data_IF_742793118616
#
_entry.id   IF_742793118616
#
_cell.length_a   1.000
_cell.length_b   1.000
_cell.length_c   1.000
_cell.angle_alpha   90.00
_cell.angle_beta   90.00
_cell.angle_gamma   90.00
#
_symmetry.space_group_name_H-M   'P 1'
#
loop_
_entity.id
_entity.type
_entity.pdbx_description
1 polymer ?
#
# COMPACT_ATOMS: atom_id res chain seq x y z
N UNK A 1 5.92 -1.58 8.69
CA UNK A 1 4.53 -2.05 7.96
C UNK A 1 3.46 -2.45 8.46
N UNK A 2 3.73 -3.61 8.92
CA UNK A 2 2.94 -4.82 9.56
C UNK A 2 1.58 -4.01 10.02
N UNK A 3 1.66 -3.39 10.94
CA UNK A 3 0.57 -2.78 12.29
C UNK A 3 -0.27 -2.35 11.28
N UNK A 4 0.35 -1.13 10.56
CA UNK A 4 0.23 0.15 9.81
C UNK A 4 0.06 0.27 8.56
N UNK A 5 -0.46 -0.83 7.80
CA UNK A 5 -0.04 -0.78 5.77
C UNK A 5 -0.76 0.23 5.94
N UNK A 6 -1.46 1.06 5.87
CA UNK A 6 -2.09 2.08 5.14
C UNK A 6 -1.43 3.03 5.50
N UNK A 7 -1.47 3.49 7.02
CA UNK A 7 -1.13 4.83 7.31
C UNK A 7 0.43 5.56 6.65
N UNK A 8 1.58 4.46 6.88
CA UNK A 8 2.65 4.11 6.78
C UNK A 8 2.86 4.49 4.75
N UNK A 9 2.16 4.32 4.47
CA UNK A 9 1.99 4.37 2.70
C UNK A 9 1.65 5.57 2.51
N UNK A 10 0.38 6.04 3.37
CA UNK A 10 -0.56 7.29 2.89
C UNK A 10 0.14 8.03 3.44
N UNK A 11 0.74 8.33 4.31
CA UNK A 11 1.96 9.76 4.94
C UNK A 11 3.55 9.76 4.33
N UNK A 12 3.74 8.60 3.83
CA UNK A 12 5.01 8.54 3.15
C UNK A 12 4.62 9.10 1.51
N UNK A 13 3.87 8.67 1.00
CA UNK A 13 3.29 9.55 -0.30
C UNK A 13 2.96 10.71 0.12
N UNK A 14 2.53 11.15 1.23
CA UNK A 14 1.65 12.69 1.49
C UNK A 14 2.94 13.46 1.49
N UNK A 15 4.13 12.99 2.89
CA UNK A 15 5.19 13.77 2.52
C UNK A 15 5.82 14.44 1.71
N UNK A 16 6.53 13.11 0.51
CA UNK A 16 7.28 12.91 -0.23
C UNK A 16 6.73 14.23 -1.73
N UNK A 17 5.36 14.27 -1.51
CA UNK A 17 4.66 15.12 -2.26
C UNK A 17 4.76 16.62 -1.95
N UNK A 18 4.41 16.97 -0.67
CA UNK A 18 4.98 18.18 0.14
C UNK A 18 5.92 18.95 -0.12
N UNK A 19 7.13 17.35 0.24
CA UNK A 19 8.56 18.10 -0.08
C UNK A 19 9.23 18.38 -1.56
N UNK A 20 8.38 17.52 -2.37
CA UNK A 20 8.26 18.14 -3.95
C UNK A 20 7.99 18.88 -4.58
N UNK A 21 6.48 19.63 -3.43
CA UNK A 21 5.86 20.49 -4.05
C UNK A 21 6.60 21.55 -5.17
N UNK A 22 5.67 21.81 -6.31
CA UNK A 22 6.46 22.55 -7.39
C UNK A 22 7.68 22.21 -8.28
N UNK A 23 7.80 21.35 -7.82
CA UNK A 23 9.08 20.28 -9.16
C UNK A 23 7.75 19.23 -9.96
N UNK A 24 8.82 18.95 -10.85
CA UNK A 24 8.03 18.55 -11.68
C UNK A 24 8.41 16.62 -11.72
N UNK A 25 8.30 16.26 -10.17
CA UNK A 25 8.20 14.74 -9.83
C UNK A 25 6.90 13.88 -9.36
N UNK A 26 6.99 12.66 -10.32
CA UNK A 26 6.02 11.85 -9.75
C UNK A 26 6.51 10.62 -8.89
N UNK A 27 5.75 10.82 -7.72
CA UNK A 27 5.67 9.68 -6.22
C UNK A 27 4.63 8.36 -7.10
N UNK A 28 5.92 7.71 -6.99
CA UNK A 28 5.40 6.12 -7.31
C UNK A 28 6.03 5.09 -6.74
N UNK A 29 5.13 4.86 -5.18
CA UNK A 29 5.87 3.68 -3.86
C UNK A 29 5.96 2.31 -4.46
N UNK A 30 6.68 1.60 -4.06
CA UNK A 30 7.01 0.10 -3.72
C UNK A 30 5.84 -0.37 -2.64
N UNK A 31 4.63 -1.39 -2.72
CA UNK A 31 4.44 -2.11 -1.95
C UNK A 31 4.51 -3.39 -1.59
N UNK A 32 4.85 -3.48 -0.42
CA UNK A 32 5.51 -4.80 0.07
C UNK A 32 3.77 -5.84 -0.22
N UNK A 33 4.86 -7.01 -0.70
CA UNK A 33 4.15 -8.25 -0.94
C UNK A 33 4.32 -9.53 -0.50
N UNK A 34 5.06 -9.28 0.67
CA UNK A 34 5.58 -10.55 1.36
C UNK A 34 5.44 -10.64 2.81
N UNK A 35 5.89 -11.18 3.62
CA UNK A 35 5.60 -11.68 4.58
C UNK A 35 7.07 -11.08 5.51
N UNK A 36 7.36 -10.16 6.39
CA UNK A 36 8.68 -9.63 6.50
C UNK A 36 9.57 -10.23 7.46
N UNK A 37 8.96 -11.02 8.52
CA UNK A 37 9.39 -12.19 9.72
C UNK A 37 9.00 -13.14 9.59
N UNK A 38 9.95 -14.13 9.40
CA UNK A 38 9.70 -15.33 9.23
C UNK A 38 9.48 -16.01 10.59
N UNK A 39 9.78 -15.10 11.40
CA UNK A 39 9.71 -15.84 13.01
C UNK A 39 7.96 -15.05 13.68
N UNK A 40 7.73 -14.03 12.99
CA UNK A 40 6.46 -13.69 13.42
C UNK A 40 5.34 -14.30 12.51
N UNK A 41 4.05 -14.22 13.24
CA UNK A 41 2.74 -15.01 13.04
C UNK A 41 2.31 -14.38 12.27
N UNK A 42 2.48 -12.50 12.52
CA UNK A 42 1.82 -11.37 11.84
C UNK A 42 1.26 -12.11 10.64
N UNK A 43 -0.75 -12.16 10.24
CA UNK A 43 -1.24 -12.07 9.14
C UNK A 43 -0.64 -11.04 8.10
N UNK A 44 -0.19 -11.20 7.31
CA UNK A 44 -0.13 -10.11 6.07
C UNK A 44 -0.31 -11.22 4.56
N UNK A 45 -1.24 -10.73 3.84
CA UNK A 45 -1.35 -10.96 3.05
C UNK A 45 -2.54 -9.50 1.71
N UNK A 46 -3.84 -10.34 1.15
CA UNK A 46 -4.40 -9.53 0.64
C UNK A 46 -4.93 -8.58 1.22
N UNK A 47 -5.39 -8.67 2.47
CA UNK A 47 -5.99 -7.04 2.59
C UNK A 47 -5.23 -6.14 3.33
N UNK A 48 -3.95 -6.19 3.88
CA UNK A 48 -2.71 -5.33 3.96
C UNK A 48 -2.00 -5.01 2.77
N UNK A 49 -2.20 -5.84 1.57
CA UNK A 49 -1.81 -5.50 0.20
C UNK A 49 -2.73 -4.39 -0.28
N UNK A 50 -4.06 -4.75 -0.34
CA UNK A 50 -4.91 -3.92 -0.43
C UNK A 50 -4.90 -2.34 -0.28
N UNK A 51 -4.64 -2.37 1.53
CA UNK A 51 -4.75 -1.40 2.14
C UNK A 51 -3.60 -0.70 1.66
N UNK A 52 -2.48 -1.22 1.34
CA UNK A 52 -1.41 0.00 1.14
C UNK A 52 -1.66 0.68 -0.22
N UNK A 53 -2.08 0.07 -1.30
CA UNK A 53 -2.82 0.07 -2.47
C UNK A 53 -4.05 1.40 -2.49
N UNK A 54 -4.78 1.14 -1.51
CA UNK A 54 -5.70 2.31 -1.80
C UNK A 54 -4.89 3.52 -0.32
N UNK A 55 -3.91 3.42 0.32
CA UNK A 55 -2.78 4.27 0.57
C UNK A 55 -2.60 5.28 -0.38
N UNK A 56 -1.44 4.28 -1.25
CA UNK A 56 -0.75 4.66 -2.29
C UNK A 56 -1.80 5.99 -3.41
N UNK A 57 -3.17 5.69 -3.57
CA UNK A 57 -3.98 6.19 -4.52
C UNK A 57 -4.78 7.49 -3.88
N UNK A 58 -5.06 7.13 -2.51
CA UNK A 58 -5.64 8.07 -2.33
C UNK A 58 -4.34 9.19 -1.11
N UNK A 59 -3.39 8.37 -1.14
CA UNK A 59 -2.13 10.15 -1.37
C UNK A 59 -2.37 10.90 -2.14
N UNK A 60 -2.58 10.53 -3.64
CA UNK A 60 -2.25 11.12 -4.92
C UNK A 60 -0.88 10.43 -5.69
N UNK A 61 -0.59 9.70 -5.28
CA UNK A 61 1.06 8.11 -6.02
C UNK A 61 0.18 8.79 -7.20
N UNK A 62 1.24 8.80 -7.84
CA UNK A 62 1.15 8.01 -9.93
C UNK A 62 1.22 6.65 -9.73
N UNK A 63 0.45 5.86 -9.40
CA UNK A 63 0.23 4.69 -9.34
C UNK A 63 1.42 4.23 -8.45
N UNK A 64 1.33 2.62 -8.17
CA UNK A 64 2.73 2.16 -7.76
C UNK A 64 2.97 0.66 -7.68
N UNK A 65 3.81 0.11 -7.34
CA UNK A 65 4.30 -1.11 -7.86
C UNK A 65 4.67 -2.45 -6.85
N UNK A 66 4.26 -3.73 -6.85
CA UNK A 66 4.40 -4.79 -5.93
C UNK A 66 5.68 -4.94 -5.95
N UNK A 67 6.04 -5.15 -4.57
CA UNK A 67 7.56 -5.82 -4.51
C UNK A 67 8.31 -6.72 -3.14
N UNK A 68 8.29 -7.76 -3.55
CA UNK A 68 8.67 -9.51 -3.33
C UNK A 68 9.88 -9.97 -3.68
N UNK A 69 11.05 -10.25 -2.89
CA UNK A 69 12.06 -10.77 -2.77
C UNK A 69 11.99 -12.02 -3.54
N UNK A 70 11.11 -12.77 -3.57
CA UNK A 70 10.84 -14.19 -3.98
C UNK A 70 10.20 -13.74 -5.41
N UNK A 71 9.90 -12.97 -6.16
CA UNK A 71 9.09 -12.61 -7.07
C UNK A 71 7.98 -13.29 -7.07
N UNK A 72 7.61 -13.77 -5.97
CA UNK A 72 5.99 -13.95 -6.02
C UNK A 72 4.72 -13.31 -5.76
N UNK A 73 3.26 -12.95 -6.28
CA UNK A 73 3.24 -12.10 -6.09
C UNK A 73 1.28 -12.54 -6.16
N UNK A 74 0.77 -11.72 -5.06
CA UNK A 74 -0.56 -11.96 -4.51
C UNK A 74 -1.51 -11.37 -5.91
N UNK A 75 -1.76 -12.26 -6.75
CA UNK A 75 -2.54 -11.39 -7.64
C UNK A 75 -3.88 -11.49 -7.21
N UNK A 76 -4.36 -12.13 -6.01
CA UNK A 76 -6.19 -11.71 -5.40
C UNK A 76 -5.87 -10.47 -5.03
N UNK A 77 -4.64 -9.94 -4.64
CA UNK A 77 -4.94 -8.19 -4.22
C UNK A 77 -4.91 -7.17 -5.04
N UNK A 78 -5.03 -7.76 -6.40
CA UNK A 78 -4.81 -6.46 -7.83
C UNK A 78 -6.48 -7.09 -8.44
N UNK A 79 -7.46 -7.63 -7.36
CA UNK A 79 -9.02 -7.61 -7.64
C UNK A 79 -9.46 -6.27 -6.50
N UNK A 80 -10.07 -5.86 -7.40
CA UNK A 80 -11.38 -4.86 -7.09
C UNK A 80 -11.87 -5.73 -5.66
N UNK A 81 -11.89 -5.05 -4.45
CA UNK A 81 -12.78 -6.07 -3.54
C UNK A 81 -14.10 -6.47 -4.53
N UNK A 82 -14.76 -7.72 -4.05
CA UNK A 82 -15.91 -8.21 -5.06
C UNK A 82 -17.27 -7.41 -4.36
N UNK A 83 -17.08 -6.90 -2.87
CA UNK A 83 -18.06 -6.08 -2.25
C UNK A 83 -18.13 -4.38 -2.86
N UNK A 84 -17.41 -4.20 -3.50
CA UNK A 84 -17.22 -2.29 -3.95
C UNK A 84 -17.48 -1.89 -2.52
N UNK A 85 -17.83 -1.68 -1.89
CA UNK A 85 -17.79 -0.84 -0.50
C UNK A 85 -16.03 -0.11 -0.16
N UNK A 86 -16.51 1.04 -0.71
CA UNK A 86 -15.45 2.14 0.05
C UNK A 86 -15.49 2.11 1.61
N UNK A 87 -14.80 0.95 2.38
CA UNK A 87 -14.90 1.43 3.38
C UNK A 87 -13.62 2.05 3.88
N UNK A 88 -14.18 3.69 4.64
CA UNK A 88 -13.54 4.59 4.77
C UNK A 88 -12.79 4.51 6.13
N UNK A 89 -11.27 5.02 6.40
CA UNK A 89 -10.87 4.15 7.52
C UNK A 89 -11.72 5.31 8.56
N UNK A 90 -12.95 5.39 8.42
CA UNK A 90 -14.05 5.60 10.02
C UNK A 90 -14.92 4.04 10.09
N UNK A 91 -14.03 3.16 9.31
CA UNK A 91 -15.43 1.66 9.25
C UNK A 91 -14.25 0.84 10.09
N UNK A 92 -13.47 0.89 10.90
CA UNK A 92 -11.99 0.19 11.63
C UNK A 92 -12.13 0.64 13.41
#
# INVERSE_FOLDING_TARGET
PVEHPYEIVYDSVKHVRERTKGLPVRVRPWIQDFRDYAFDRRVFGVKEIQAQIRAAEESGATGWMLWNPGNHYTGEALRPDPDGVIRTAKDL
#
